data_IF_123526970814
#
_entry.id   IF_123526970814
#
_cell.length_a   1.000
_cell.length_b   1.000
_cell.length_c   1.000
_cell.angle_alpha   90.00
_cell.angle_beta   90.00
_cell.angle_gamma   90.00
#
_symmetry.space_group_name_H-M   'P 1'
#
loop_
_entity.id
_entity.type
_entity.pdbx_description
1 polymer ?
#
# COMPACT_ATOMS: atom_id res chain seq x y z
N UNK A 1 5.61 5.32 -10.54
CA UNK A 1 5.09 4.10 -11.02
C UNK A 1 6.28 3.00 -10.53
N UNK A 2 6.96 2.64 -11.50
CA UNK A 2 7.99 2.02 -11.71
C UNK A 2 9.39 1.71 -10.85
N UNK A 3 9.70 3.03 -10.35
CA UNK A 3 10.43 3.47 -9.31
C UNK A 3 9.90 2.60 -8.16
N UNK A 4 9.12 2.57 -7.96
CA UNK A 4 8.22 2.79 -6.37
C UNK A 4 7.94 0.64 -6.83
N UNK A 5 7.95 0.08 -8.32
CA UNK A 5 7.76 -1.53 -8.41
C UNK A 5 9.20 -1.98 -7.99
N UNK A 6 10.43 -1.75 -8.58
CA UNK A 6 11.87 -1.78 -8.05
C UNK A 6 11.68 -1.96 -6.49
N UNK A 7 11.49 -1.10 -5.56
CA UNK A 7 11.75 -1.08 -4.72
C UNK A 7 10.89 -0.26 -3.75
N UNK A 8 9.77 -1.55 -3.54
CA UNK A 8 8.27 -0.60 -2.82
C UNK A 8 8.33 -0.61 -1.28
N UNK A 9 9.32 -1.28 -0.43
CA UNK A 9 9.69 -1.08 0.61
C UNK A 9 11.03 -0.57 1.21
N UNK A 10 11.50 0.28 0.19
CA UNK A 10 12.38 1.05 0.33
C UNK A 10 13.76 0.29 1.34
N UNK A 11 14.19 -1.42 0.70
CA UNK A 11 14.86 -2.32 1.32
C UNK A 11 16.14 -1.94 0.37
N UNK A 12 16.22 -1.66 -0.70
CA UNK A 12 17.03 -1.39 -1.64
C UNK A 12 17.64 0.05 -2.33
N UNK A 13 18.76 0.42 -1.38
CA UNK A 13 19.27 1.69 -1.78
C UNK A 13 17.97 2.99 -1.67
N UNK A 14 18.79 4.26 -2.07
CA UNK A 14 18.18 5.68 -2.32
C UNK A 14 16.80 5.90 -2.84
N UNK A 15 15.55 6.39 -3.07
CA UNK A 15 14.65 6.21 -3.95
C UNK A 15 14.96 8.11 -3.80
N UNK A 16 14.04 8.58 -5.37
CA UNK A 16 14.38 10.31 -5.31
C UNK A 16 13.85 10.67 -4.92
N UNK A 17 13.60 11.81 -5.03
CA UNK A 17 13.22 12.83 -4.11
C UNK A 17 11.78 13.27 -4.55
N UNK A 18 11.59 12.86 -5.67
CA UNK A 18 9.61 13.14 -6.13
C UNK A 18 9.11 12.05 -5.31
N UNK A 19 9.50 11.21 -5.49
CA UNK A 19 9.10 9.37 -4.64
C UNK A 19 8.97 9.50 -3.48
N UNK A 20 9.95 10.20 -2.98
CA UNK A 20 9.86 10.66 -1.18
C UNK A 20 8.94 11.61 -1.14
N UNK A 21 8.78 12.42 -1.75
CA UNK A 21 7.85 13.39 -1.93
C UNK A 21 6.25 13.03 -1.60
N UNK A 22 6.07 12.28 -2.31
CA UNK A 22 4.99 11.30 -2.55
C UNK A 22 4.76 10.29 -1.49
N UNK A 23 5.44 9.22 -1.14
CA UNK A 23 5.76 8.69 0.25
C UNK A 23 5.23 9.38 1.37
N UNK A 24 5.52 10.60 1.81
CA UNK A 24 5.33 11.37 2.70
C UNK A 24 4.38 11.77 3.05
N UNK A 25 3.65 11.75 1.95
CA UNK A 25 2.25 12.86 2.23
C UNK A 25 1.33 11.70 2.46
N UNK A 26 1.69 10.69 1.66
CA UNK A 26 0.54 9.24 1.94
C UNK A 26 0.88 9.27 3.30
N UNK A 27 2.30 8.70 3.82
CA UNK A 27 2.25 8.30 4.82
C UNK A 27 1.76 9.69 6.49
N UNK A 28 1.51 10.49 5.93
CA UNK A 28 0.90 11.91 6.30
C UNK A 28 -0.50 11.57 6.82
N UNK A 29 -1.27 10.52 5.87
CA UNK A 29 -2.70 11.10 6.39
C UNK A 29 -3.60 10.34 7.48
N UNK A 30 -4.29 10.75 8.06
CA UNK A 30 -5.79 10.04 9.10
C UNK A 30 -5.46 8.28 9.16
N UNK A 31 -5.21 7.84 10.01
CA UNK A 31 -4.94 6.11 9.69
C UNK A 31 -6.26 5.40 9.61
N UNK A 32 -7.38 5.69 9.86
CA UNK A 32 -8.92 5.37 9.55
C UNK A 32 -8.81 4.99 8.13
N UNK A 33 -9.47 4.60 7.49
CA UNK A 33 -9.53 4.37 5.70
C UNK A 33 -8.55 3.93 5.04
N UNK A 34 -7.30 3.89 6.00
CA UNK A 34 -5.75 3.76 5.63
C UNK A 34 -5.73 2.14 4.74
N UNK A 35 -5.34 1.99 3.32
CA UNK A 35 -4.84 0.93 2.63
C UNK A 35 -3.70 0.71 3.69
N UNK A 36 -3.85 -0.89 3.91
CA UNK A 36 -2.49 -1.45 4.23
C UNK A 36 -2.06 -3.44 3.97
N UNK A 37 -1.24 -3.70 4.25
CA UNK A 37 -0.87 -5.04 3.23
C UNK A 37 -1.18 -6.18 4.75
N UNK A 38 -2.23 -7.17 4.39
CA UNK A 38 -2.58 -7.50 4.71
C UNK A 38 -1.80 -9.27 4.71
N UNK A 39 -1.27 -10.02 5.85
CA UNK A 39 -0.13 -11.34 5.48
C UNK A 39 -1.34 -12.55 5.47
N UNK A 40 -2.59 -13.00 4.46
CA UNK A 40 -3.20 -13.92 4.62
C UNK A 40 -2.83 -15.17 4.95
N UNK A 41 -1.98 -15.38 4.06
CA UNK A 41 -0.80 -16.22 4.75
C UNK A 41 1.01 -15.86 4.61
N UNK A 42 1.46 -16.04 5.46
CA UNK A 42 2.96 -15.23 5.16
C UNK A 42 3.68 -16.05 4.01
N UNK A 43 4.41 -15.17 3.22
CA UNK A 43 5.29 -15.85 2.04
C UNK A 43 4.76 -16.36 1.14
N UNK A 44 3.07 -16.20 1.33
CA UNK A 44 2.33 -16.86 0.22
C UNK A 44 0.82 -15.89 -0.42
N UNK A 45 0.55 -15.84 0.68
CA UNK A 45 -0.45 -15.16 0.43
C UNK A 45 -1.01 -13.57 0.86
N UNK A 46 -0.83 -12.48 0.20
CA UNK A 46 -0.82 -11.20 0.54
C UNK A 46 -1.80 -10.59 0.36
N UNK A 47 -2.93 -9.77 0.64
CA UNK A 47 -4.20 -8.83 0.40
C UNK A 47 -3.92 -7.63 0.55
N UNK A 48 -4.82 -6.68 0.70
CA UNK A 48 -4.98 -4.81 1.09
C UNK A 48 -6.53 -5.22 1.89
N UNK A 49 -6.03 -4.48 2.82
CA UNK A 49 -7.26 -4.64 3.70
C UNK A 49 -7.62 -2.93 4.34
N UNK A 50 -8.60 -2.48 4.40
CA UNK A 50 -8.40 -0.85 5.05
C UNK A 50 -8.57 -1.18 6.72
N UNK A 51 -7.77 -0.27 7.06
CA UNK A 51 -8.04 -0.03 8.62
C UNK A 51 -8.87 0.73 8.70
N UNK A 52 -9.59 -0.25 9.66
CA UNK A 52 -11.10 -0.03 10.47
C UNK A 52 -10.91 0.75 12.25
N UNK A 53 -12.39 0.56 12.74
CA UNK A 53 -12.05 0.95 13.84
C UNK A 53 -12.06 -0.07 14.95
N UNK A 54 -11.14 -0.38 16.12
CA UNK A 54 -10.53 -0.92 17.01
C UNK A 54 -11.82 -2.19 17.46
N UNK A 55 -11.06 -2.71 16.79
CA UNK A 55 -12.15 -4.22 17.47
C UNK A 55 -12.70 -4.88 16.43
N UNK A 56 -13.19 -4.22 15.17
CA UNK A 56 -13.34 -4.70 13.78
C UNK A 56 -12.45 -5.80 13.37
N UNK A 57 -13.08 -7.03 12.71
CA UNK A 57 -12.42 -7.89 11.81
C UNK A 57 -11.76 -6.67 10.76
N UNK A 58 -10.47 -7.08 9.60
CA UNK A 58 -10.19 -6.24 8.41
C UNK A 58 -11.01 -6.50 7.59
N UNK A 59 -11.07 -5.52 6.89
CA UNK A 59 -12.01 -5.24 5.66
C UNK A 59 -11.21 -5.64 4.59
N UNK A 60 -11.12 -6.34 3.32
CA UNK A 60 -10.65 -6.58 2.19
C UNK A 60 -11.08 -5.68 1.21
N UNK A 61 -10.42 -4.74 0.51
CA UNK A 61 -11.00 -4.32 -0.67
C UNK A 61 -11.40 -4.83 -1.74
N UNK A 62 -10.70 -5.80 -2.44
CA UNK A 62 -10.88 -6.82 -3.48
C UNK A 62 -11.03 -7.91 -2.97
N UNK A 63 -10.95 -8.96 -4.14
CA UNK A 63 -10.26 -10.77 -4.24
C UNK A 63 -8.82 -11.05 -4.63
N UNK A 64 -8.12 -10.02 -4.87
CA UNK A 64 -6.60 -9.70 -5.16
C UNK A 64 -5.99 -10.60 -4.17
N UNK A 65 -5.27 -11.59 -4.54
CA UNK A 65 -3.73 -12.13 -3.82
C UNK A 65 -2.55 -11.24 -4.87
N UNK A 66 -1.73 -11.59 -3.60
CA UNK A 66 -0.31 -11.42 -3.76
C UNK A 66 0.56 -12.24 -3.42
N UNK A 67 1.75 -12.58 -4.30
CA UNK A 67 2.80 -13.72 -4.12
C UNK A 67 3.42 -13.15 -3.33
N UNK A 68 4.00 -11.59 -2.59
CA UNK A 68 4.52 -11.62 -1.86
C UNK A 68 4.19 -9.84 -1.49
N UNK A 69 5.06 -9.33 -0.39
CA UNK A 69 5.02 -8.16 0.38
C UNK A 69 4.98 -6.91 -0.67
N UNK A 70 6.03 -7.09 -1.22
CA UNK A 70 6.50 -6.16 -2.22
C UNK A 70 5.30 -5.72 -3.50
N UNK A 71 4.83 -7.00 -4.22
CA UNK A 71 3.79 -6.76 -5.08
C UNK A 71 2.49 -6.32 -4.25
N UNK A 72 2.74 -6.58 -2.74
CA UNK A 72 1.22 -6.13 -2.24
C UNK A 72 1.18 -4.63 -2.10
N UNK A 73 2.73 -4.04 -1.65
CA UNK A 73 3.01 -2.90 -1.09
C UNK A 73 3.02 -1.75 -2.35
N UNK A 74 3.47 -2.72 -3.54
CA UNK A 74 3.40 -1.52 -5.15
C UNK A 74 1.75 -1.37 -5.20
N UNK A 75 1.42 -2.17 -4.93
CA UNK A 75 -0.52 -2.17 -5.32
C UNK A 75 -1.38 -1.08 -4.20
N UNK A 76 -0.71 -1.17 -2.97
CA UNK A 76 -1.76 -0.14 -2.62
C UNK A 76 -1.03 0.94 -2.49
N UNK A 77 0.50 1.77 -3.29
CA UNK A 77 0.82 2.81 -3.83
C UNK A 77 -0.16 2.72 -4.77
N UNK A 78 -0.03 2.19 -5.82
CA UNK A 78 -0.89 2.56 -6.83
C UNK A 78 -2.44 3.13 -7.15
N UNK A 79 -2.71 2.30 -5.56
CA UNK A 79 -4.31 2.39 -5.20
C UNK A 79 -4.54 4.21 -4.62
N UNK A 80 -2.95 4.32 -3.74
CA UNK A 80 -3.58 5.77 -2.95
C UNK A 80 -3.07 7.23 -4.51
N UNK A 81 -1.89 6.31 -5.45
CA UNK A 81 -2.25 7.33 -6.57
C UNK A 81 -3.35 7.63 -7.44
N UNK A 82 -4.14 5.96 -7.69
CA UNK A 82 -5.54 6.89 -8.52
C UNK A 82 -6.75 7.38 -7.38
N UNK A 83 -6.51 7.54 -6.16
CA UNK A 83 -7.67 7.70 -5.37
C UNK A 83 -7.07 9.10 -5.26
N UNK A 84 -6.11 10.02 -5.50
CA UNK A 84 -5.54 11.51 -5.81
C UNK A 84 -6.31 11.73 -7.37
N UNK A 85 -6.00 11.16 -7.90
CA UNK A 85 -7.26 11.73 -9.37
C UNK A 85 -8.51 11.17 -9.41
N UNK A 86 -9.14 10.39 -8.22
CA UNK A 86 -10.37 10.55 -7.98
C UNK A 86 -11.10 11.95 -7.38
N UNK A 87 -10.14 12.53 -6.95
CA UNK A 87 -10.59 13.76 -5.92
C UNK A 87 -11.11 14.94 -6.94
N UNK A 88 -12.16 14.64 -7.93
CA UNK A 88 -12.50 15.97 -9.10
C UNK A 88 -13.80 15.74 -8.32
#
# INVERSE_FOLDING_TARGET
MEEHERNPLSRAGEQSQALQILLNFFRGHPTLGKFYVYAQRPWLDYRIATLTERGAPPTFIDQRSFPDENAAAHAVFVLRVESLGSLR
#
